data_IF_660969410056
#
_entry.id   IF_660969410056
#
_cell.length_a   1.000
_cell.length_b   1.000
_cell.length_c   1.000
_cell.angle_alpha   90.00
_cell.angle_beta   90.00
_cell.angle_gamma   90.00
#
_symmetry.space_group_name_H-M   'P 1'
#
loop_
_entity.id
_entity.type
_entity.pdbx_description
1 polymer ?
#
# COMPACT_ATOMS: atom_id res chain seq x y z
N UNK A 1 -24.89 -3.53 -11.38
CA UNK A 1 -26.07 -3.70 -12.03
C UNK A 1 -25.68 -3.43 -13.82
N UNK A 2 -24.62 -2.91 -13.89
CA UNK A 2 -23.96 -2.97 -15.68
C UNK A 2 -23.66 -4.08 -15.71
N UNK A 3 -22.63 -4.70 -15.02
CA UNK A 3 -22.56 -6.58 -15.67
C UNK A 3 -23.12 -7.60 -15.38
N UNK A 4 -24.38 -7.10 -14.91
CA UNK A 4 -25.77 -7.81 -15.12
C UNK A 4 -26.75 -8.24 -16.14
N UNK A 5 -26.23 -6.30 -17.04
CA UNK A 5 -27.19 -6.38 -18.05
C UNK A 5 -26.34 -6.55 -19.30
N UNK A 6 -25.31 -6.37 -19.25
CA UNK A 6 -23.94 -6.26 -20.39
C UNK A 6 -23.41 -8.40 -20.51
N UNK A 7 -23.33 -9.15 -19.80
CA UNK A 7 -23.20 -10.41 -19.18
C UNK A 7 -24.34 -10.81 -18.54
N UNK A 8 -25.49 -11.07 -18.15
CA UNK A 8 -26.17 -11.56 -17.16
C UNK A 8 -27.02 -12.72 -18.13
N UNK A 9 -26.88 -12.89 -19.17
CA UNK A 9 -28.13 -13.80 -20.00
C UNK A 9 -26.94 -14.94 -20.18
N UNK A 10 -25.10 -14.60 -20.29
CA UNK A 10 -24.75 -16.10 -20.48
C UNK A 10 -24.47 -16.96 -19.58
N UNK A 11 -24.19 -15.78 -17.93
CA UNK A 11 -23.49 -16.84 -17.00
C UNK A 11 -23.91 -16.61 -15.59
N UNK A 12 -25.31 -15.27 -15.82
CA UNK A 12 -26.59 -15.33 -14.54
C UNK A 12 -25.49 -14.22 -13.76
N UNK A 13 -24.47 -13.36 -14.07
CA UNK A 13 -23.51 -12.98 -13.33
C UNK A 13 -22.80 -13.70 -11.75
N UNK A 14 -22.18 -14.42 -12.72
CA UNK A 14 -21.54 -15.86 -11.11
C UNK A 14 -19.99 -15.07 -10.89
N UNK A 15 -20.08 -14.03 -10.43
CA UNK A 15 -19.25 -13.47 -9.62
C UNK A 15 -18.89 -13.89 -8.49
N UNK A 16 -19.94 -14.10 -7.81
CA UNK A 16 -20.31 -14.24 -6.46
C UNK A 16 -20.36 -15.89 -5.81
N UNK A 17 -19.14 -16.42 -4.98
CA UNK A 17 -19.16 -17.99 -5.03
C UNK A 17 -20.52 -18.59 -3.93
N UNK A 18 -20.80 -17.28 -2.58
CA UNK A 18 -21.56 -17.32 -1.46
C UNK A 18 -22.93 -17.26 -2.42
N UNK A 19 -23.08 -16.50 -2.94
CA UNK A 19 -24.78 -16.12 -3.95
C UNK A 19 -24.88 -17.41 -4.94
N UNK A 20 -24.35 -18.00 -4.74
CA UNK A 20 -24.44 -19.32 -5.68
C UNK A 20 -24.69 -20.28 -5.08
N UNK A 21 -23.72 -20.81 -4.42
CA UNK A 21 -23.73 -21.96 -3.25
C UNK A 21 -24.99 -22.28 -2.90
N UNK A 22 -25.01 -20.96 -1.89
CA UNK A 22 -26.34 -21.03 -0.47
C UNK A 22 -27.29 -21.43 -1.35
N UNK A 23 -27.86 -20.69 -2.42
CA UNK A 23 -29.33 -20.88 -3.12
C UNK A 23 -29.82 -22.46 -3.35
N UNK A 24 -28.13 -23.07 -3.91
CA UNK A 24 -27.97 -24.44 -4.56
C UNK A 24 -28.32 -25.44 -3.73
N UNK A 25 -27.50 -25.44 -2.50
CA UNK A 25 -27.70 -26.17 -0.86
C UNK A 25 -28.98 -26.35 -0.58
N UNK A 26 -29.94 -25.08 -0.49
CA UNK A 26 -30.77 -24.92 -0.09
C UNK A 26 -31.67 -25.92 -1.13
N UNK A 27 -31.88 -25.40 -2.49
CA UNK A 27 -32.85 -26.26 -3.20
C UNK A 27 -32.52 -27.45 -3.10
N UNK A 28 -31.10 -27.81 -3.44
CA UNK A 28 -30.94 -29.65 -3.14
C UNK A 28 -31.87 -30.26 -1.88
N UNK A 29 -31.62 -29.90 -0.78
CA UNK A 29 -32.79 -30.28 0.07
C UNK A 29 -33.96 -29.99 0.15
N UNK A 30 -34.31 -29.04 -0.43
CA UNK A 30 -35.79 -28.48 -0.67
C UNK A 30 -36.33 -29.95 -1.57
N UNK A 31 -35.79 -30.72 -2.32
CA UNK A 31 -36.09 -31.60 -2.92
C UNK A 31 -36.17 -31.63 -4.41
N UNK A 32 -34.95 -30.47 -4.92
CA UNK A 32 -35.23 -30.65 -6.22
C UNK A 32 -34.08 -31.73 -6.96
N UNK A 33 -33.17 -32.33 -5.93
CA UNK A 33 -32.49 -33.59 -6.22
C UNK A 33 -31.39 -32.82 -6.94
N UNK A 34 -30.46 -33.69 -7.48
CA UNK A 34 -28.63 -33.60 -7.47
C UNK A 34 -28.68 -32.35 -8.93
N UNK A 35 -30.05 -32.09 -9.30
CA UNK A 35 -29.98 -31.31 -11.01
C UNK A 35 -29.30 -29.83 -10.94
N UNK A 36 -29.64 -29.37 -9.02
CA UNK A 36 -29.23 -28.04 -9.06
C UNK A 36 -27.17 -27.58 -9.20
N UNK A 37 -26.88 -29.02 -8.39
CA UNK A 37 -25.35 -29.23 -8.62
C UNK A 37 -24.94 -29.49 -9.66
N UNK A 38 -25.45 -30.41 -10.62
CA UNK A 38 -24.99 -30.73 -12.22
C UNK A 38 -26.04 -30.43 -12.95
N UNK A 39 -25.63 -29.92 -14.24
CA UNK A 39 -26.32 -29.19 -15.40
C UNK A 39 -26.08 -30.20 -16.68
N UNK A 40 -26.33 -30.85 -17.18
CA UNK A 40 -26.36 -31.80 -18.09
C UNK A 40 -25.03 -32.58 -18.22
N UNK A 41 -24.82 -33.25 -16.75
CA UNK A 41 -23.50 -34.14 -16.54
C UNK A 41 -22.41 -33.15 -16.64
N UNK A 42 -22.18 -31.60 -16.75
CA UNK A 42 -21.23 -30.74 -16.43
C UNK A 42 -21.45 -30.15 -14.86
N UNK A 43 -20.11 -30.38 -14.07
CA UNK A 43 -20.49 -29.85 -12.69
C UNK A 43 -20.20 -28.15 -12.61
N UNK A 44 -21.58 -27.27 -13.21
CA UNK A 44 -21.55 -25.90 -13.98
C UNK A 44 -21.35 -25.26 -12.38
N UNK A 45 -21.83 -25.62 -11.04
CA UNK A 45 -21.45 -25.26 -9.59
C UNK A 45 -20.20 -24.56 -9.74
N UNK A 46 -19.47 -25.75 -9.90
CA UNK A 46 -17.42 -25.63 -10.17
C UNK A 46 -17.37 -23.65 -10.71
N UNK A 47 -17.90 -23.05 -11.59
CA UNK A 47 -18.05 -22.06 -12.43
C UNK A 47 -17.88 -20.83 -11.17
N UNK A 48 -18.81 -20.65 -11.01
CA UNK A 48 -19.16 -19.65 -9.83
C UNK A 48 -18.23 -19.63 -8.50
N UNK A 49 -17.98 -20.72 -8.33
CA UNK A 49 -16.81 -21.14 -7.20
C UNK A 49 -15.55 -20.85 -7.84
N UNK A 50 -15.11 -21.23 -8.68
CA UNK A 50 -13.71 -21.12 -8.91
C UNK A 50 -13.25 -19.94 -9.55
N UNK A 51 -13.87 -19.59 -10.52
CA UNK A 51 -13.85 -18.22 -11.50
C UNK A 51 -13.75 -16.99 -10.61
N UNK A 52 -14.33 -16.79 -9.76
CA UNK A 52 -13.80 -15.15 -8.69
C UNK A 52 -12.70 -15.44 -8.01
N UNK A 53 -12.26 -16.45 -7.60
CA UNK A 53 -11.20 -16.46 -7.35
C UNK A 53 -9.72 -16.67 -8.00
N UNK A 54 -9.96 -16.95 -9.40
CA UNK A 54 -8.95 -16.61 -10.19
C UNK A 54 -8.85 -15.32 -10.61
N UNK A 55 -10.35 -15.03 -11.19
CA UNK A 55 -10.16 -13.82 -11.76
C UNK A 55 -10.35 -12.20 -11.05
N UNK A 56 -10.34 -12.49 -9.63
CA UNK A 56 -10.41 -11.87 -8.60
C UNK A 56 -8.75 -10.98 -8.37
N UNK A 57 -7.95 -11.97 -8.42
CA UNK A 57 -6.56 -11.51 -8.69
C UNK A 57 -5.97 -10.95 -9.48
N UNK A 58 -6.09 -11.84 -10.57
CA UNK A 58 -6.33 -11.22 -12.09
C UNK A 58 -6.62 -9.88 -12.13
N UNK A 59 -7.81 -9.67 -12.16
CA UNK A 59 -8.43 -8.47 -11.92
C UNK A 59 -7.67 -7.23 -11.54
N UNK A 60 -6.95 -7.61 -10.11
CA UNK A 60 -6.08 -6.72 -9.35
C UNK A 60 -4.97 -6.48 -9.34
N UNK A 61 -4.42 -7.13 -10.46
CA UNK A 61 -3.04 -7.32 -10.77
C UNK A 61 -3.16 -6.49 -11.87
N UNK A 62 -4.22 -7.02 -12.78
CA UNK A 62 -3.92 -5.73 -13.77
C UNK A 62 -4.46 -4.34 -13.88
N UNK A 63 -5.13 -4.10 -12.94
CA UNK A 63 -5.27 -2.94 -11.90
C UNK A 63 -4.09 -2.00 -11.74
N UNK A 64 -3.03 -2.65 -10.80
CA UNK A 64 -2.11 -2.51 -10.83
C UNK A 64 -1.16 -2.19 -11.85
N UNK A 65 -0.91 -3.01 -12.48
CA UNK A 65 0.06 -3.02 -13.72
C UNK A 65 -0.58 -1.73 -14.72
N UNK A 66 -1.87 -1.43 -15.11
CA UNK A 66 -2.39 -0.21 -15.88
C UNK A 66 -2.78 0.91 -15.00
N UNK A 67 -2.69 1.06 -13.63
CA UNK A 67 -3.12 2.34 -13.10
C UNK A 67 -2.03 2.65 -11.61
N UNK A 68 -1.81 1.32 -10.71
CA UNK A 68 -1.84 1.72 -9.61
C UNK A 68 -0.03 1.43 -9.89
N UNK A 69 0.68 1.48 -10.76
CA UNK A 69 1.98 1.84 -11.00
C UNK A 69 2.21 3.19 -11.78
N UNK A 70 1.17 4.03 -12.02
CA UNK A 70 1.39 5.12 -12.61
C UNK A 70 1.14 6.42 -11.75
N UNK A 71 0.69 6.06 -10.65
CA UNK A 71 0.37 6.65 -9.10
C UNK A 71 1.79 7.44 -8.63
N UNK A 72 1.99 8.16 -8.53
CA UNK A 72 3.08 8.47 -7.51
C UNK A 72 1.77 7.64 -5.93
N UNK A 73 3.22 6.78 -5.25
CA UNK A 73 2.67 6.46 -3.69
C UNK A 73 3.01 7.26 -3.01
N UNK A 74 1.82 7.40 -1.63
CA UNK A 74 1.90 8.54 -0.40
C UNK A 74 3.58 7.90 0.42
N UNK A 75 4.22 6.88 0.28
CA UNK A 75 5.21 6.58 0.45
C UNK A 75 6.50 6.64 -0.30
N UNK A 76 6.20 7.37 -1.15
CA UNK A 76 7.58 8.20 -1.83
C UNK A 76 7.56 9.67 -1.91
N UNK A 77 6.31 10.47 -1.92
CA UNK A 77 5.64 11.49 -0.66
C UNK A 77 6.21 11.93 0.64
N UNK A 78 6.35 10.77 1.60
CA UNK A 78 6.70 10.95 2.60
C UNK A 78 8.31 10.27 2.63
N UNK A 79 8.73 9.90 1.87
CA UNK A 79 10.58 9.62 1.95
C UNK A 79 10.60 10.91 1.11
N UNK A 80 10.13 11.21 0.52
CA UNK A 80 10.62 12.90 -0.35
C UNK A 80 10.45 14.05 1.26
N UNK A 81 9.63 13.95 2.19
CA UNK A 81 9.83 14.32 2.76
C UNK A 81 10.39 14.15 4.49
N UNK A 82 10.89 12.91 4.42
CA UNK A 82 11.79 12.82 5.41
C UNK A 82 13.14 13.21 4.84
N UNK A 83 13.30 13.25 3.28
CA UNK A 83 14.59 13.52 2.88
C UNK A 83 14.90 14.99 3.04
N UNK A 84 13.83 15.65 3.00
CA UNK A 84 13.83 17.12 2.95
C UNK A 84 14.40 17.78 4.27
N UNK A 85 13.15 16.95 5.44
CA UNK A 85 13.59 17.26 7.13
C UNK A 85 14.86 16.87 7.44
N UNK A 86 15.89 16.20 6.77
CA UNK A 86 17.16 15.55 7.12
C UNK A 86 18.42 16.35 6.70
N UNK A 87 17.84 16.44 5.54
CA UNK A 87 18.47 17.61 4.96
C UNK A 87 18.35 18.92 5.52
N UNK A 88 17.69 19.49 5.80
CA UNK A 88 17.08 21.22 6.75
C UNK A 88 18.07 20.67 7.95
N UNK A 89 17.78 19.78 8.39
CA UNK A 89 18.15 19.38 9.90
C UNK A 89 20.09 19.34 10.24
N UNK A 90 20.42 18.94 8.76
CA UNK A 90 22.02 19.11 8.52
C UNK A 90 22.38 20.20 8.29
N UNK A 91 22.07 21.12 7.47
CA UNK A 91 22.03 22.17 6.88
C UNK A 91 22.30 23.18 8.28
N UNK A 92 21.22 23.13 9.08
CA UNK A 92 21.23 23.73 10.43
C UNK A 92 22.51 23.46 11.45
N UNK A 93 22.22 22.31 10.98
CA UNK A 93 23.72 22.21 12.48
C UNK A 93 25.27 21.97 11.64
N UNK A 94 25.46 22.47 10.18
CA UNK A 94 26.78 23.12 10.28
C UNK A 94 26.70 24.67 9.93
N UNK A 95 25.43 25.51 10.02
CA UNK A 95 25.67 26.79 10.20
C UNK A 95 25.39 27.25 11.17
N UNK A 96 25.03 26.33 12.39
CA UNK A 96 25.18 26.20 14.29
C UNK A 96 26.87 26.00 14.60
N UNK A 97 27.42 25.24 13.74
CA UNK A 97 28.93 24.53 13.91
C UNK A 97 29.98 25.89 13.42
N UNK A 98 29.50 26.56 12.12
CA UNK A 98 30.36 27.40 11.52
C UNK A 98 29.78 28.48 12.38
N UNK A 99 28.72 28.72 13.30
CA UNK A 99 28.83 29.73 14.27
C UNK A 99 29.41 30.31 15.43
N UNK A 100 29.64 28.69 16.19
CA UNK A 100 30.17 28.30 17.21
C UNK A 100 31.76 28.44 16.88
N UNK A 101 32.14 28.11 15.67
CA UNK A 101 33.83 28.66 15.23
C UNK A 101 34.51 29.90 15.30
N UNK A 102 33.18 30.92 15.00
CA UNK A 102 33.41 32.34 14.77
C UNK A 102 33.13 32.80 16.10
N UNK A 103 33.44 32.17 17.26
CA UNK A 103 33.93 32.75 18.93
C UNK A 103 34.94 32.64 19.15
N UNK A 104 35.93 33.50 18.83
CA UNK A 104 37.18 33.44 18.72
C UNK A 104 37.85 32.83 20.25
N UNK A 105 38.44 31.59 19.70
CA UNK A 105 39.47 31.17 20.63
C UNK A 105 40.97 31.42 20.41
N UNK A 106 40.69 33.24 20.66
CA UNK A 106 41.63 33.80 21.18
C UNK A 106 41.98 35.35 22.00
N UNK A 107 40.96 34.81 22.70
CA UNK A 107 40.83 36.04 24.26
C UNK A 107 41.27 35.15 25.27
N UNK A 108 40.93 33.73 26.25
CA UNK A 108 41.18 33.44 26.80
C UNK A 108 42.63 32.88 27.15
N UNK A 109 43.17 32.32 25.98
CA UNK A 109 44.54 31.69 26.21
C UNK A 109 46.10 32.94 26.38
N UNK A 110 45.04 34.44 25.91
CA UNK A 110 46.27 35.09 26.25
C UNK A 110 45.93 36.00 27.37
N UNK A 111 45.24 35.63 28.21
CA UNK A 111 44.72 36.43 29.49
C UNK A 111 45.74 35.38 30.89
N UNK A 112 45.35 34.18 30.38
CA UNK A 112 46.16 32.89 31.40
C UNK A 112 47.87 33.45 31.15
N UNK A 113 48.42 34.05 29.98
CA UNK A 113 49.87 33.80 30.02
C UNK A 113 49.68 35.11 30.58
N UNK A 114 49.11 35.74 30.45
CA UNK A 114 49.38 37.50 31.53
C UNK A 114 49.32 37.41 32.85
N UNK A 115 48.65 36.77 33.61
CA UNK A 115 48.77 36.30 34.98
C UNK A 115 50.26 35.49 35.21
N UNK A 116 50.70 34.63 34.20
CA UNK A 116 51.55 34.03 35.30
C UNK A 116 52.79 34.76 35.19
N UNK A 117 53.14 36.21 33.83
CA UNK A 117 54.26 36.66 34.18
C UNK A 117 54.33 37.76 35.37
N UNK A 118 53.24 38.49 36.22
CA UNK A 118 53.34 39.12 37.41
C UNK A 118 52.75 38.82 38.41
N UNK A 119 53.30 37.58 38.66
CA UNK A 119 53.65 37.04 40.30
C UNK A 119 55.51 37.47 40.51
N UNK A 120 55.81 37.92 41.24
CA UNK A 120 56.76 38.40 42.17
C UNK A 120 57.39 36.84 42.84
#
# INVERSE_FOLDING_TARGET
MLIGMAWGMNSGYSLNPARDFGPRIFTYFAGYGLKVISYRNYKWFLVPLISPFLGGPLGAWLYQFSVGFHIPSELDEIEEEFRRIQDNKMHQTVVLQDSETVTPQSSTHQHVHRFVKNIP
#
